data_IF_715758415206
#
_entry.id   IF_715758415206
#
_cell.length_a   1.000
_cell.length_b   1.000
_cell.length_c   1.000
_cell.angle_alpha   90.00
_cell.angle_beta   90.00
_cell.angle_gamma   90.00
#
_symmetry.space_group_name_H-M   'P 1'
#
loop_
_entity.id
_entity.type
_entity.pdbx_description
1 polymer ?
#
# COMPACT_ATOMS: atom_id res chain seq x y z
N UNK A 1 1.07 -20.00 51.03
CA UNK A 1 1.58 -20.22 49.84
C UNK A 1 0.65 -19.78 49.17
N UNK A 2 1.15 -18.52 48.26
CA UNK A 2 0.33 -17.74 47.42
C UNK A 2 0.34 -18.75 45.98
N UNK A 3 -0.88 -19.07 45.69
CA UNK A 3 -1.29 -19.76 44.38
C UNK A 3 -0.19 -19.05 43.37
N UNK A 4 0.21 -19.53 42.74
CA UNK A 4 0.95 -19.22 40.98
C UNK A 4 -0.10 -19.15 40.59
N UNK A 5 -0.69 -17.79 39.77
CA UNK A 5 -1.64 -17.95 38.75
C UNK A 5 -0.88 -18.17 37.53
N UNK A 6 -1.86 -19.27 36.79
CA UNK A 6 -1.05 -19.58 35.74
C UNK A 6 -1.30 -18.36 34.71
N UNK A 7 0.24 -18.36 34.11
CA UNK A 7 0.23 -17.56 33.10
C UNK A 7 -0.33 -17.38 32.29
N UNK A 8 -1.20 -16.13 31.87
CA UNK A 8 -2.28 -16.25 31.09
C UNK A 8 -1.65 -16.39 29.52
N UNK A 9 -2.31 -17.48 28.69
CA UNK A 9 -1.25 -17.84 27.87
C UNK A 9 -1.70 -16.08 26.55
N UNK A 10 -0.71 -15.59 26.33
CA UNK A 10 -0.85 -14.60 25.81
C UNK A 10 -0.55 -15.20 24.28
N UNK A 11 -0.93 -16.39 23.44
CA UNK A 11 -0.93 -17.00 22.61
C UNK A 11 -2.28 -17.06 21.85
N UNK A 12 -2.43 -15.97 20.88
CA UNK A 12 -3.69 -15.70 20.37
C UNK A 12 -4.14 -16.79 19.55
N UNK A 13 -5.27 -17.98 19.78
CA UNK A 13 -5.24 -19.04 18.83
C UNK A 13 -6.56 -18.23 17.71
N UNK A 14 -6.15 -18.77 16.33
CA UNK A 14 -7.06 -19.19 15.14
C UNK A 14 -8.41 -18.87 15.98
N UNK A 15 -9.01 -19.57 16.10
CA UNK A 15 -10.18 -19.24 17.12
C UNK A 15 -10.51 -17.67 17.68
N UNK A 16 -9.69 -16.88 18.28
CA UNK A 16 -9.75 -15.67 18.68
C UNK A 16 -9.88 -14.89 17.15
N UNK A 17 -9.20 -15.17 16.31
CA UNK A 17 -9.19 -14.68 15.40
C UNK A 17 -9.47 -14.94 13.97
N UNK A 18 -10.71 -15.49 14.09
CA UNK A 18 -11.91 -16.12 13.52
C UNK A 18 -12.67 -15.16 13.71
N UNK A 19 -12.72 -14.38 12.21
CA UNK A 19 -14.28 -12.97 11.97
C UNK A 19 -15.69 -13.10 12.09
N UNK A 20 -16.34 -14.59 12.44
CA UNK A 20 -17.40 -15.10 12.70
C UNK A 20 -17.52 -16.07 13.72
N UNK A 21 -19.21 -16.21 14.33
CA UNK A 21 -18.97 -16.64 15.59
C UNK A 21 -18.23 -18.04 15.43
N UNK A 22 -18.65 -18.75 14.62
CA UNK A 22 -18.24 -20.21 14.50
C UNK A 22 -17.91 -20.48 13.18
N UNK A 23 -16.72 -21.41 12.66
CA UNK A 23 -16.36 -21.62 11.75
C UNK A 23 -17.10 -23.29 11.47
N UNK A 24 -17.07 -23.41 9.68
CA UNK A 24 -17.71 -24.55 9.29
C UNK A 24 -16.70 -25.67 9.80
N UNK A 25 -16.99 -26.75 9.62
CA UNK A 25 -16.43 -28.06 10.25
C UNK A 25 -14.95 -27.98 8.97
N UNK A 26 -15.30 -27.96 7.95
CA UNK A 26 -13.89 -27.98 6.61
C UNK A 26 -13.61 -26.95 6.94
N UNK A 27 -13.72 -25.17 7.39
CA UNK A 27 -12.89 -24.76 7.61
C UNK A 27 -12.10 -24.84 8.89
N UNK A 28 -12.62 -25.42 9.54
CA UNK A 28 -11.79 -25.78 10.78
C UNK A 28 -10.59 -26.48 11.07
N UNK A 29 -11.38 -28.08 9.75
CA UNK A 29 -10.20 -28.81 9.28
C UNK A 29 -8.91 -28.15 8.60
N UNK A 30 -9.21 -26.88 7.70
CA UNK A 30 -8.24 -26.58 7.02
C UNK A 30 -7.49 -25.74 7.42
N UNK A 31 -7.92 -24.57 8.43
CA UNK A 31 -7.07 -23.48 9.65
C UNK A 31 -6.08 -24.73 10.23
N UNK A 32 -6.58 -25.97 10.40
CA UNK A 32 -5.77 -26.70 11.75
C UNK A 32 -4.19 -27.75 10.61
N UNK A 33 -4.98 -27.71 9.57
CA UNK A 33 -3.89 -28.47 8.47
C UNK A 33 -3.39 -27.53 8.16
N UNK A 34 -3.36 -26.35 7.59
CA UNK A 34 -2.59 -24.78 7.15
C UNK A 34 -1.67 -24.38 8.51
N UNK A 35 -2.10 -24.48 10.08
CA UNK A 35 -0.87 -24.43 10.88
C UNK A 35 -0.35 -25.33 11.42
N UNK A 36 -0.88 -26.97 11.19
CA UNK A 36 0.26 -27.98 11.28
C UNK A 36 1.32 -27.98 10.06
N UNK A 37 0.55 -27.84 8.45
CA UNK A 37 1.87 -27.55 8.15
C UNK A 37 2.94 -26.36 8.09
N UNK A 38 2.52 -25.16 8.24
CA UNK A 38 3.46 -23.92 9.09
C UNK A 38 4.48 -24.27 9.83
N UNK A 39 3.84 -25.37 11.19
CA UNK A 39 4.93 -25.75 12.15
C UNK A 39 5.80 -26.75 11.78
N UNK A 40 5.44 -27.44 10.56
CA UNK A 40 6.33 -28.64 9.80
C UNK A 40 7.27 -27.63 9.10
N UNK A 41 7.47 -26.85 8.40
CA UNK A 41 7.68 -26.07 7.35
C UNK A 41 7.83 -26.36 6.03
N UNK A 42 6.74 -26.69 6.21
CA UNK A 42 5.76 -26.97 4.80
C UNK A 42 5.02 -26.57 3.97
N UNK A 43 4.62 -27.04 3.03
CA UNK A 43 3.67 -26.82 2.15
C UNK A 43 1.99 -27.51 1.95
N UNK A 44 1.02 -26.88 1.98
CA UNK A 44 -0.33 -27.16 2.06
C UNK A 44 -1.26 -27.09 0.70
N UNK A 45 -1.74 -27.95 -0.36
CA UNK A 45 -2.29 -27.90 -1.18
C UNK A 45 -3.88 -28.03 -0.31
N UNK A 46 -5.02 -26.86 -0.56
CA UNK A 46 -6.13 -27.08 0.00
C UNK A 46 -7.36 -26.90 -1.04
N UNK A 47 -8.39 -28.04 -1.29
CA UNK A 47 -9.18 -27.44 -2.37
C UNK A 47 -10.74 -27.29 -1.49
N UNK A 48 -11.20 -26.55 -1.73
CA UNK A 48 -12.78 -25.57 -1.04
C UNK A 48 -13.37 -25.00 -2.28
N UNK A 49 -14.89 -25.20 -1.77
CA UNK A 49 -15.56 -25.20 -3.09
C UNK A 49 -15.65 -23.02 -2.98
N UNK A 50 -16.14 -22.79 -3.78
CA UNK A 50 -16.34 -21.54 -4.13
C UNK A 50 -17.69 -20.73 -2.95
N UNK A 51 -17.18 -19.71 -2.08
CA UNK A 51 -18.06 -19.46 -0.67
C UNK A 51 -17.88 -19.65 0.06
N UNK A 52 -16.90 -20.94 0.50
CA UNK A 52 -16.87 -21.32 1.59
C UNK A 52 -15.71 -20.80 2.91
N UNK A 53 -15.60 -19.91 2.53
CA UNK A 53 -14.90 -18.43 3.05
C UNK A 53 -13.16 -19.17 3.35
N UNK A 54 -12.71 -19.45 1.75
CA UNK A 54 -11.19 -20.04 1.94
C UNK A 54 -10.21 -19.05 2.34
N UNK A 55 -10.49 -17.82 2.30
CA UNK A 55 -9.58 -16.19 2.37
C UNK A 55 -10.00 -16.23 3.91
N UNK A 56 -11.36 -16.25 4.74
CA UNK A 56 -10.93 -16.08 6.42
C UNK A 56 -10.37 -17.57 6.50
N UNK A 57 -10.28 -18.17 6.24
CA UNK A 57 -9.27 -19.63 6.45
C UNK A 57 -7.85 -19.09 6.45
N UNK A 58 -7.61 -18.97 5.28
CA UNK A 58 -6.59 -19.05 5.40
C UNK A 58 -6.22 -17.47 6.31
N UNK A 59 -6.21 -16.38 6.24
CA UNK A 59 -5.77 -15.48 7.02
C UNK A 59 -6.22 -15.84 8.56
N UNK A 60 -6.67 -16.27 9.22
CA UNK A 60 -6.72 -17.33 10.84
C UNK A 60 -5.89 -17.43 10.98
N UNK A 61 -5.56 -19.02 9.92
CA UNK A 61 -4.16 -20.04 9.97
C UNK A 61 -2.85 -18.73 9.74
N UNK A 62 -2.74 -17.81 9.25
CA UNK A 62 -1.48 -17.21 8.69
C UNK A 62 -1.18 -16.22 9.84
N UNK A 63 -2.50 -15.65 10.24
CA UNK A 63 -2.48 -14.43 11.79
C UNK A 63 -2.12 -15.26 12.69
N UNK A 64 -2.63 -16.09 12.93
CA UNK A 64 -2.05 -16.93 14.35
C UNK A 64 -0.62 -17.50 14.30
N UNK A 65 -0.14 -17.89 13.25
CA UNK A 65 1.34 -17.73 12.96
C UNK A 65 2.31 -17.12 13.58
N UNK A 66 1.73 -15.63 12.53
CA UNK A 66 2.03 -14.30 12.79
C UNK A 66 2.19 -13.60 14.34
N UNK A 67 0.87 -14.39 14.97
CA UNK A 67 1.15 -13.82 16.40
C UNK A 67 1.68 -14.78 17.38
N UNK A 68 1.76 -15.89 17.50
CA UNK A 68 2.72 -16.90 18.06
C UNK A 68 3.87 -16.70 18.62
N UNK A 69 4.08 -15.87 19.30
CA UNK A 69 5.53 -15.44 19.34
C UNK A 69 6.71 -16.68 19.59
N UNK A 70 6.55 -17.46 19.73
CA UNK A 70 7.36 -18.80 19.47
C UNK A 70 7.47 -18.98 17.67
N UNK A 71 6.52 -18.59 16.23
CA UNK A 71 6.96 -18.50 15.40
C UNK A 71 7.72 -17.75 15.00
N UNK A 72 8.59 -18.14 13.97
CA UNK A 72 9.38 -16.78 12.54
C UNK A 72 8.65 -16.47 11.94
N UNK A 73 7.20 -16.53 12.01
CA UNK A 73 6.41 -15.80 10.33
C UNK A 73 6.53 -14.53 11.66
N UNK A 74 6.49 -13.33 10.28
CA UNK A 74 6.38 -11.86 10.45
C UNK A 74 5.02 -11.26 10.00
N UNK A 75 4.73 -12.23 8.77
CA UNK A 75 4.12 -11.15 7.94
C UNK A 75 3.02 -12.80 7.12
N UNK A 76 1.62 -11.73 7.01
CA UNK A 76 0.78 -13.15 5.93
C UNK A 76 1.41 -12.40 4.37
N UNK A 77 1.68 -13.16 3.55
CA UNK A 77 1.88 -12.41 1.88
C UNK A 77 0.82 -13.06 1.26
N UNK A 78 -0.77 -12.71 0.68
CA UNK A 78 -1.26 -12.70 -0.29
C UNK A 78 -1.24 -12.50 -1.61
N UNK A 79 -1.37 -14.09 -2.52
CA UNK A 79 -1.39 -13.82 -4.00
C UNK A 79 -2.38 -14.07 -4.64
N UNK A 80 -3.22 -13.22 -5.29
CA UNK A 80 -4.26 -13.25 -6.29
C UNK A 80 -4.07 -12.61 -7.32
N UNK A 81 -4.45 -13.45 -8.46
CA UNK A 81 -4.49 -12.36 -10.06
C UNK A 81 -6.19 -12.25 -10.18
N UNK A 82 -7.24 -12.17 -8.70
CA UNK A 82 -8.33 -12.02 -8.99
C UNK A 82 -8.56 -10.20 -8.50
N UNK A 83 -9.05 -9.63 -9.01
CA UNK A 83 -9.07 -8.20 -8.17
C UNK A 83 -10.32 -8.51 -7.11
N UNK A 84 -11.74 -9.59 -7.68
CA UNK A 84 -12.40 -9.93 -6.25
C UNK A 84 -12.29 -10.49 -5.36
N UNK A 85 -10.88 -11.27 -5.54
CA UNK A 85 -10.56 -12.02 -4.30
C UNK A 85 -9.81 -11.32 -3.26
N UNK A 86 -9.15 -10.21 -3.91
CA UNK A 86 -8.28 -8.99 -3.13
C UNK A 86 -9.13 -8.44 -2.23
N UNK A 87 -10.46 -7.94 -2.68
CA UNK A 87 -11.32 -7.52 -1.86
C UNK A 87 -12.12 -8.52 -0.87
N UNK A 88 -12.18 -9.48 -0.86
CA UNK A 88 -12.31 -10.70 -0.28
C UNK A 88 -11.97 -10.56 0.89
N UNK A 89 -10.34 -10.72 0.93
CA UNK A 89 -9.22 -10.43 1.42
C UNK A 89 -9.32 -9.21 2.53
N UNK A 90 -9.16 -7.63 1.69
CA UNK A 90 -9.81 -7.08 2.81
C UNK A 90 -10.76 -6.81 3.68
N UNK A 91 -11.98 -7.43 2.95
CA UNK A 91 -13.26 -7.57 3.80
C UNK A 91 -13.10 -8.32 5.34
N UNK A 92 -12.79 -9.52 4.57
CA UNK A 92 -12.14 -10.50 6.03
C UNK A 92 -11.38 -10.27 7.10
N UNK A 93 -10.20 -9.31 6.61
CA UNK A 93 -9.68 -8.72 7.59
C UNK A 93 -10.04 -7.85 8.40
N UNK A 94 -11.25 -6.62 7.73
CA UNK A 94 -11.80 -5.82 8.15
C UNK A 94 -12.55 -6.51 9.39
N UNK A 95 -13.47 -8.00 8.95
CA UNK A 95 -14.13 -8.48 9.86
C UNK A 95 -13.75 -9.26 11.30
N UNK A 96 -11.85 -9.53 10.81
CA UNK A 96 -11.51 -10.54 11.92
C UNK A 96 -11.03 -9.33 12.89
N UNK A 97 -10.85 -7.95 12.67
CA UNK A 97 -10.71 -6.50 13.01
C UNK A 97 -11.63 -6.20 13.86
N UNK A 98 -13.16 -6.18 13.50
CA UNK A 98 -13.93 -5.77 14.08
C UNK A 98 -14.69 -6.88 15.03
N UNK A 99 -14.05 -7.68 15.13
CA UNK A 99 -14.36 -9.16 16.23
C UNK A 99 -13.54 -9.57 17.03
N UNK A 100 -12.39 -8.67 16.84
CA UNK A 100 -11.06 -8.81 17.66
C UNK A 100 -10.85 -8.74 19.08
N UNK A 101 -10.69 -9.81 19.90
CA UNK A 101 -10.52 -9.38 21.72
C UNK A 101 -10.07 -7.77 21.55
N UNK A 102 -10.33 -7.15 22.85
CA UNK A 102 -9.97 -5.82 22.81
C UNK A 102 -8.43 -5.81 23.76
N UNK A 103 -8.51 -7.12 24.05
CA UNK A 103 -6.49 -6.80 24.43
C UNK A 103 -5.60 -6.97 23.36
N UNK A 104 -6.46 -7.16 21.96
CA UNK A 104 -5.30 -7.33 20.91
C UNK A 104 -5.08 -6.16 20.36
N UNK A 105 -3.91 -6.13 19.22
CA UNK A 105 -3.87 -4.71 18.41
C UNK A 105 -4.87 -5.41 17.22
N UNK A 106 -5.45 -4.14 16.59
CA UNK A 106 -5.93 -4.40 14.97
C UNK A 106 -4.71 -4.90 14.17
N UNK A 107 -4.97 -5.74 13.29
CA UNK A 107 -4.06 -6.73 12.12
C UNK A 107 -3.70 -5.52 10.67
N UNK A 108 -2.93 -4.55 10.70
CA UNK A 108 -2.81 -3.77 9.63
C UNK A 108 -2.51 -4.96 8.42
N UNK A 109 -3.30 -3.97 7.34
CA UNK A 109 -3.24 -4.04 6.01
C UNK A 109 -3.06 -3.68 4.80
N UNK A 110 -1.89 -4.35 3.67
CA UNK A 110 -1.41 -3.34 2.70
C UNK A 110 -1.90 -3.84 1.67
N UNK A 111 -3.02 -3.32 0.63
CA UNK A 111 -3.27 -3.66 -0.74
C UNK A 111 -2.20 -3.27 -1.97
N UNK A 112 -1.68 -4.18 -1.92
CA UNK A 112 -0.74 -3.87 -3.67
C UNK A 112 -1.58 -3.86 -4.70
N UNK A 113 -1.76 -2.99 -5.37
CA UNK A 113 -2.96 -2.20 -6.86
C UNK A 113 -1.76 -1.92 -8.11
N UNK A 114 -2.72 -1.93 -9.22
CA UNK A 114 -1.41 -1.59 -10.31
C UNK A 114 -1.91 0.19 -10.07
N UNK A 115 -1.06 1.21 -10.66
CA UNK A 115 -1.30 2.38 -10.88
C UNK A 115 -2.80 3.18 -11.13
N UNK A 116 -2.88 2.41 -11.96
CA UNK A 116 -4.42 3.04 -12.50
C UNK A 116 -5.08 3.07 -10.96
N UNK A 117 -5.41 1.82 -10.35
CA UNK A 117 -6.16 2.04 -9.15
C UNK A 117 -5.52 2.79 -8.10
N UNK A 118 -4.19 3.31 -8.05
CA UNK A 118 -4.06 4.53 -7.30
C UNK A 118 -3.71 5.68 -7.55
N UNK A 119 -3.27 5.84 -8.75
CA UNK A 119 -2.81 7.04 -9.53
C UNK A 119 -4.25 8.20 -9.41
N UNK A 120 -3.91 9.33 -8.31
CA UNK A 120 -4.94 10.30 -8.75
C UNK A 120 -5.99 10.63 -9.77
N UNK A 121 -4.83 11.50 -10.78
CA UNK A 121 -4.91 11.44 -12.11
C UNK A 121 -6.05 10.33 -13.09
N UNK A 122 -5.64 9.31 -13.08
CA UNK A 122 -6.31 8.42 -13.78
C UNK A 122 -7.73 7.96 -12.90
N UNK A 123 -7.84 7.68 -11.43
CA UNK A 123 -9.15 7.33 -10.86
C UNK A 123 -10.09 8.48 -10.98
N UNK A 124 -9.74 9.74 -11.35
CA UNK A 124 -10.74 10.53 -11.44
C UNK A 124 -10.29 10.85 -13.07
N UNK A 125 -10.41 10.66 -13.70
CA UNK A 125 -9.71 10.84 -15.51
C UNK A 125 -9.62 12.20 -15.68
N UNK A 126 -8.33 12.74 -14.85
CA UNK A 126 -8.04 14.33 -15.05
C UNK A 126 -6.48 14.20 -15.64
N UNK A 127 -6.04 15.36 -15.54
CA UNK A 127 -4.60 15.60 -15.88
C UNK A 127 -4.46 15.36 -17.20
N UNK A 128 -5.68 14.83 -18.00
CA UNK A 128 -5.45 13.67 -19.56
C UNK A 128 -4.87 12.44 -19.31
N UNK A 129 -5.08 11.76 -17.73
CA UNK A 129 -4.38 10.36 -17.10
C UNK A 129 -6.06 10.01 -17.30
N UNK A 130 -6.05 8.52 -17.39
CA UNK A 130 -6.73 7.57 -17.61
C UNK A 130 -6.20 6.30 -17.63
N UNK A 131 -6.92 5.28 -17.08
CA UNK A 131 -6.65 3.77 -17.21
C UNK A 131 -5.96 2.99 -18.31
N UNK A 132 -6.19 3.84 -19.10
CA UNK A 132 -5.60 3.37 -21.05
C UNK A 132 -4.21 3.55 -20.59
N UNK A 133 -3.90 4.89 -20.75
CA UNK A 133 -3.14 5.51 -20.66
C UNK A 133 -1.83 6.45 -19.43
N UNK A 134 -2.49 6.10 -18.01
CA UNK A 134 -1.17 6.09 -16.83
C UNK A 134 0.12 5.58 -16.75
N UNK A 135 -0.01 4.80 -17.18
CA UNK A 135 1.78 4.12 -17.24
C UNK A 135 2.58 4.85 -18.28
N UNK A 136 2.03 5.65 -19.44
CA UNK A 136 3.36 5.90 -20.43
C UNK A 136 2.71 7.85 -19.63
N UNK A 137 1.83 8.02 -19.47
CA UNK A 137 1.71 9.65 -18.53
C UNK A 137 2.75 9.87 -17.74
N UNK A 138 2.26 8.64 -16.31
CA UNK A 138 3.30 9.07 -15.54
C UNK A 138 4.66 8.70 -15.31
N UNK A 139 5.05 8.03 -16.76
CA UNK A 139 6.50 7.74 -16.76
C UNK A 139 7.07 9.23 -17.56
N UNK A 140 6.62 9.40 -18.35
CA UNK A 140 6.27 10.33 -18.97
C UNK A 140 6.87 12.00 -18.08
N UNK A 141 5.68 11.73 -17.38
CA UNK A 141 5.55 13.23 -16.40
C UNK A 141 6.91 12.98 -15.51
N UNK A 142 7.26 11.94 -14.91
CA UNK A 142 7.55 12.11 -14.01
C UNK A 142 9.65 11.98 -14.68
N UNK A 143 9.83 11.74 -15.74
CA UNK A 143 11.06 11.81 -16.87
C UNK A 143 10.81 13.42 -16.57
N UNK A 144 9.87 13.99 -16.97
CA UNK A 144 10.05 15.69 -17.13
C UNK A 144 10.36 16.31 -15.85
N UNK A 145 9.51 16.05 -14.58
CA UNK A 145 9.98 16.23 -13.22
C UNK A 145 11.19 15.96 -13.31
N UNK A 146 11.90 15.14 -13.23
CA UNK A 146 13.26 14.58 -13.29
C UNK A 146 14.51 15.67 -13.56
N UNK A 147 14.24 15.72 -15.03
CA UNK A 147 14.97 16.96 -15.73
C UNK A 147 14.64 18.35 -15.21
N UNK A 148 13.68 18.34 -14.76
CA UNK A 148 13.44 20.03 -14.58
C UNK A 148 14.17 20.17 -13.13
N UNK A 149 14.34 19.24 -12.07
CA UNK A 149 14.91 18.83 -10.75
C UNK A 149 16.55 18.06 -10.58
N UNK A 150 17.11 17.54 -11.90
CA UNK A 150 18.10 16.82 -11.97
C UNK A 150 19.62 17.47 -11.88
N UNK A 151 20.77 17.04 -11.57
CA UNK A 151 22.23 18.01 -11.88
C UNK A 151 21.89 19.00 -13.15
N UNK A 152 21.93 20.23 -12.82
CA UNK A 152 21.80 21.29 -14.08
C UNK A 152 20.55 21.55 -14.51
N UNK A 153 19.39 21.01 -13.77
CA UNK A 153 18.22 21.46 -13.77
C UNK A 153 17.80 22.67 -13.01
N UNK A 154 16.88 23.57 -14.18
CA UNK A 154 16.45 24.75 -14.01
C UNK A 154 15.66 25.21 -12.59
N UNK A 155 15.59 24.53 -11.68
CA UNK A 155 14.58 24.27 -10.39
C UNK A 155 14.71 23.10 -9.45
N UNK A 156 14.50 22.81 -8.31
CA UNK A 156 14.65 22.27 -7.37
C UNK A 156 12.88 21.15 -7.07
N UNK A 157 13.01 19.92 -6.38
CA UNK A 157 11.81 19.12 -6.31
C UNK A 157 10.95 20.00 -5.24
N UNK A 158 11.74 20.60 -4.09
CA UNK A 158 10.90 21.63 -2.89
C UNK A 158 9.94 22.71 -3.67
N UNK A 159 10.97 23.65 -5.11
CA UNK A 159 10.53 24.61 -5.40
C UNK A 159 8.81 24.32 -6.17
N UNK A 160 8.97 23.23 -6.95
CA UNK A 160 7.98 22.68 -7.43
C UNK A 160 6.57 22.29 -7.04
N UNK A 161 7.26 21.56 -6.08
CA UNK A 161 6.18 20.92 -4.79
C UNK A 161 5.38 22.17 -4.22
N UNK A 162 6.43 22.78 -3.67
CA UNK A 162 5.65 24.27 -3.36
C UNK A 162 5.13 25.35 -4.17
N UNK A 163 5.50 25.48 -5.78
CA UNK A 163 5.04 26.17 -6.68
C UNK A 163 3.75 25.43 -6.46
N UNK A 164 3.38 24.37 -7.19
CA UNK A 164 2.23 23.24 -7.15
C UNK A 164 0.96 23.53 -6.50
N UNK A 165 1.17 23.63 -4.66
CA UNK A 165 0.22 23.88 -3.71
C UNK A 165 0.32 25.72 -3.57
N UNK A 166 0.97 26.36 -3.99
CA UNK A 166 0.45 28.08 -3.86
C UNK A 166 -0.09 28.25 -4.90
N UNK A 167 -0.25 27.93 -5.95
CA UNK A 167 -1.19 28.83 -7.19
C UNK A 167 -2.72 28.54 -6.65
N UNK A 168 -2.71 27.93 -6.04
CA UNK A 168 -4.12 27.50 -5.25
C UNK A 168 -5.01 28.64 -3.84
N UNK A 169 -3.75 29.22 -3.06
CA UNK A 169 -3.43 30.20 -2.04
C UNK A 169 -4.06 31.39 -2.84
N UNK A 170 -3.69 31.87 -4.18
CA UNK A 170 -3.72 33.02 -4.35
C UNK A 170 -5.07 33.49 -4.97
N UNK A 171 -5.51 32.49 -5.02
CA UNK A 171 -6.96 32.87 -5.65
C UNK A 171 -8.37 33.17 -4.37
N UNK A 172 -8.00 32.53 -3.12
CA UNK A 172 -8.97 32.46 -2.30
C UNK A 172 -8.91 33.98 -1.67
N UNK A 173 -8.03 34.65 -1.95
CA UNK A 173 -7.94 36.32 -1.03
C UNK A 173 -8.20 37.08 -2.50
N UNK A 174 -8.95 36.67 -4.01
CA UNK A 174 -9.70 37.27 -4.67
C UNK A 174 -11.19 37.38 -4.96
N UNK A 175 -11.88 36.98 -4.15
CA UNK A 175 -12.90 36.43 -3.71
C UNK A 175 -13.94 36.33 -5.02
N UNK A 176 -13.40 35.22 -6.18
CA UNK A 176 -13.64 34.90 -6.92
C UNK A 176 -13.53 33.30 -7.50
N UNK A 177 -13.63 32.43 -6.52
CA UNK A 177 -13.34 31.06 -6.45
C UNK A 177 -12.86 30.14 -5.21
N UNK A 178 -13.45 28.97 -4.83
CA UNK A 178 -12.37 28.57 -4.27
C UNK A 178 -11.40 28.07 -4.70
N UNK A 179 -10.34 27.26 -4.14
CA UNK A 179 -9.39 26.15 -4.95
C UNK A 179 -9.85 24.97 -5.32
N UNK A 180 -9.64 24.97 -6.49
CA UNK A 180 -10.19 23.98 -6.68
C UNK A 180 -8.96 22.49 -6.82
N UNK A 181 -9.26 21.54 -6.06
CA UNK A 181 -8.27 20.46 -5.69
C UNK A 181 -8.97 18.87 -6.78
N UNK A 182 -8.18 18.71 -6.94
CA UNK A 182 -8.12 16.95 -6.73
C UNK A 182 -8.53 16.41 -6.05
N UNK A 183 -9.63 15.73 -6.18
CA UNK A 183 -10.38 15.05 -5.08
C UNK A 183 -10.45 13.55 -5.30
N UNK A 184 -9.95 12.48 -4.47
CA UNK A 184 -9.66 11.19 -4.87
C UNK A 184 -10.28 10.18 -3.88
N UNK A 185 -10.76 9.01 -3.61
CA UNK A 185 -10.75 8.92 -2.80
C UNK A 185 -12.24 8.70 -1.24
N UNK A 186 -12.42 9.66 -1.77
CA UNK A 186 -13.37 11.20 -1.15
C UNK A 186 -12.51 11.97 -0.19
N UNK A 187 -10.96 12.32 -0.32
CA UNK A 187 -9.78 12.92 0.19
C UNK A 187 -9.76 14.04 -1.02
N UNK A 188 -10.15 15.15 -0.68
CA UNK A 188 -8.95 16.37 -1.20
C UNK A 188 -7.42 16.16 -1.26
N UNK A 189 -6.70 16.39 -2.62
CA UNK A 189 -5.55 16.10 -2.19
C UNK A 189 -4.61 17.83 -2.31
N UNK A 190 -3.39 17.93 -2.07
CA UNK A 190 -3.24 19.23 -2.01
C UNK A 190 -2.55 19.76 -3.73
N UNK A 191 -3.24 18.85 -4.65
CA UNK A 191 -2.62 19.83 -5.97
C UNK A 191 -3.96 19.80 -6.87
N UNK A 192 -4.09 20.43 -8.04
CA UNK A 192 -4.92 21.01 -8.71
C UNK A 192 -5.36 19.38 -9.50
N UNK A 193 -6.74 19.85 -10.19
CA UNK A 193 -7.49 18.65 -10.95
C UNK A 193 -6.38 18.27 -12.42
N UNK A 194 -5.94 19.15 -13.00
CA UNK A 194 -4.60 19.05 -13.82
C UNK A 194 -3.67 19.06 -13.50
N UNK A 195 -3.03 18.85 -14.79
CA UNK A 195 -1.28 18.74 -14.16
C UNK A 195 -0.77 19.83 -14.10
N UNK A 196 0.60 20.04 -13.53
CA UNK A 196 1.36 21.39 -13.54
C UNK A 196 2.36 21.74 -14.76
N UNK A 197 2.39 22.79 -14.76
CA UNK A 197 3.81 23.41 -15.45
C UNK A 197 4.54 24.24 -14.87
N UNK A 198 6.01 23.67 -15.49
CA UNK A 198 7.19 24.72 -15.09
C UNK A 198 7.21 25.84 -16.33
N UNK A 199 7.50 27.19 -16.05
CA UNK A 199 8.24 28.01 -16.99
C UNK A 199 6.64 28.67 -17.48
N UNK A 200 7.22 29.69 -18.70
CA UNK A 200 6.23 30.35 -19.28
C UNK A 200 5.75 30.14 -20.73
N UNK A 201 4.67 30.14 -21.40
CA UNK A 201 4.34 30.15 -22.87
C UNK A 201 4.53 29.32 -23.43
N UNK A 202 4.85 28.73 -24.62
CA UNK A 202 5.32 27.57 -25.32
C UNK A 202 6.35 26.78 -25.33
N UNK A 203 6.74 27.15 -24.21
CA UNK A 203 8.41 26.40 -23.59
C UNK A 203 8.28 25.70 -22.40
N UNK A 204 6.71 26.19 -22.03
CA UNK A 204 6.75 25.06 -20.16
C UNK A 204 6.72 23.97 -20.28
N UNK A 205 6.99 23.24 -19.43
CA UNK A 205 7.15 22.27 -19.32
C UNK A 205 6.04 21.02 -18.15
N UNK A 206 5.04 20.29 -18.68
CA UNK A 206 4.59 19.64 -18.12
C UNK A 206 4.94 18.82 -17.20
N UNK A 207 4.82 18.86 -15.61
CA UNK A 207 5.08 17.98 -14.62
C UNK A 207 4.07 17.08 -13.62
N UNK A 208 5.04 16.58 -13.03
CA UNK A 208 4.12 15.92 -11.74
C UNK A 208 4.15 16.56 -10.24
N UNK A 209 2.73 16.93 -9.77
CA UNK A 209 3.45 17.85 -8.75
C UNK A 209 3.67 16.43 -7.52
N UNK A 210 2.76 15.49 -7.60
CA UNK A 210 3.33 14.15 -6.64
C UNK A 210 4.21 13.80 -6.51
N UNK A 211 4.93 13.06 -7.84
CA UNK A 211 6.16 12.96 -8.14
C UNK A 211 7.56 13.88 -7.78
N UNK A 212 6.47 15.15 -7.80
CA UNK A 212 8.05 16.57 -7.06
C UNK A 212 7.95 16.60 -5.63
N UNK A 213 6.66 16.36 -5.08
CA UNK A 213 6.31 16.27 -3.97
C UNK A 213 7.45 14.90 -2.99
N UNK A 214 7.20 13.85 -3.60
CA UNK A 214 7.64 12.30 -3.51
C UNK A 214 9.59 12.73 -3.64
N UNK A 215 9.77 13.43 -4.35
CA UNK A 215 11.12 13.72 -4.32
C UNK A 215 11.85 15.09 -3.54
N UNK A 216 10.94 15.57 -3.21
CA UNK A 216 11.00 16.51 -1.82
C UNK A 216 11.73 15.68 -0.80
N UNK A 217 10.46 14.66 -0.19
CA UNK A 217 10.40 14.15 0.98
C UNK A 217 11.70 13.11 0.59
N UNK A 218 12.33 13.27 -0.29
CA UNK A 218 13.52 12.30 0.12
C UNK A 218 14.38 12.56 0.75
N UNK A 219 15.26 11.39 1.80
CA UNK A 219 16.49 12.18 2.80
C UNK A 219 17.59 12.24 1.69
N UNK A 220 18.11 13.68 1.93
CA UNK A 220 18.88 14.03 1.51
C UNK A 220 20.59 13.21 1.47
N UNK A 221 19.86 12.40 1.95
CA UNK A 221 21.46 11.38 1.80
C UNK A 221 21.11 9.90 0.84
N UNK A 222 19.83 9.58 0.39
CA UNK A 222 19.47 8.71 -0.47
C UNK A 222 20.01 8.93 -1.48
N UNK A 223 20.96 10.05 -2.07
CA UNK A 223 20.79 10.87 -3.82
C UNK A 223 22.51 10.03 -4.01
N UNK A 224 23.51 9.32 -2.89
CA UNK A 224 24.68 9.05 -3.06
C UNK A 224 24.51 7.50 -2.70
N UNK A 225 24.32 6.45 -3.39
CA UNK A 225 24.49 5.38 -3.73
C UNK A 225 24.74 4.52 -4.86
N UNK A 226 25.07 4.93 -5.95
CA UNK A 226 25.28 3.70 -7.22
C UNK A 226 25.92 2.68 -6.26
N UNK A 227 25.54 1.57 -6.35
CA UNK A 227 26.53 0.25 -5.97
C UNK A 227 27.61 0.18 -7.11
N UNK A 228 29.14 0.86 -6.68
CA UNK A 228 29.78 0.24 -7.90
C UNK A 228 30.38 -1.50 -7.81
N UNK A 229 29.76 -1.99 -8.87
CA UNK A 229 30.00 -3.13 -9.56
C UNK A 229 31.76 -4.04 -9.32
N UNK A 230 32.13 -4.06 -8.14
CA UNK A 230 33.44 -4.58 -7.93
C UNK A 230 33.17 -6.32 -8.44
N UNK A 231 33.46 -6.29 -9.95
CA UNK A 231 33.70 -8.42 -9.97
C UNK A 231 34.97 -8.32 -9.76
N UNK A 232 34.59 -9.14 -8.77
CA UNK A 232 36.25 -9.99 -8.57
C UNK A 232 35.92 -11.40 -9.11
N UNK A 233 37.42 -11.44 -9.71
CA UNK A 233 37.74 -12.50 -10.10
C UNK A 233 37.74 -13.99 -9.50
N UNK A 234 36.91 -14.99 -10.44
CA UNK A 234 36.55 -16.32 -10.13
C UNK A 234 38.24 -16.86 -9.97
N UNK A 235 39.09 -17.40 -9.07
CA UNK A 235 40.29 -17.71 -8.79
C UNK A 235 39.93 -19.44 -9.42
N UNK A 236 41.29 -20.02 -10.07
CA UNK A 236 41.32 -21.30 -10.42
C UNK A 236 41.69 -22.36 -9.15
#
# INVERSE_FOLDING_TARGET
>A
MPKLAAAQSSVVSWRDLFGHPEPYPEQRDGIEAAVEAAENDGFLALEGACGTGKTMLALSAGLDRVRDPDSTFERVLVLTSVKQQLRQFEDDLRTINEHLPDEYDPVSGLTLVGKADVCPYARENRGGVDDENVYDRCEGLRERTRNLVGDGGPTTADALASQARSQQVGIADSGRGGADYLETAGEPTPYRPETEEYGTGTGSTEYCPFYAQYLADLPRTATRRRPSRSTSPIGD
#
